data_IF_155001833502
#
_entry.id   IF_155001833502
#
_cell.length_a   1.000
_cell.length_b   1.000
_cell.length_c   1.000
_cell.angle_alpha   90.00
_cell.angle_beta   90.00
_cell.angle_gamma   90.00
#
_symmetry.space_group_name_H-M   'P 1'
#
loop_
_entity.id
_entity.type
_entity.pdbx_description
1 polymer ?
#
# COMPACT_ATOMS: atom_id res chain seq x y z
N UNK A 1 60.48 -40.43 50.44
CA UNK A 1 59.39 -41.61 51.16
C UNK A 1 58.09 -41.49 50.64
N UNK A 2 57.40 -41.37 50.15
CA UNK A 2 56.14 -42.41 50.62
C UNK A 2 54.84 -40.93 50.24
N UNK A 3 53.45 -40.46 49.65
CA UNK A 3 52.79 -41.44 49.10
C UNK A 3 52.12 -40.22 48.24
N UNK A 4 51.54 -40.26 47.45
CA UNK A 4 50.25 -39.59 47.39
C UNK A 4 49.41 -40.24 46.04
N UNK A 5 49.09 -40.82 46.51
CA UNK A 5 47.58 -41.95 45.35
C UNK A 5 46.84 -41.03 44.09
N UNK A 6 47.45 -41.50 42.69
CA UNK A 6 46.24 -40.96 41.60
C UNK A 6 45.24 -42.02 41.32
N UNK A 7 44.07 -41.17 41.49
CA UNK A 7 42.80 -41.93 41.33
C UNK A 7 42.73 -42.28 40.04
N UNK A 8 41.73 -43.41 39.56
CA UNK A 8 41.78 -43.75 38.19
C UNK A 8 40.38 -43.15 37.28
N UNK A 9 40.58 -43.22 36.08
CA UNK A 9 39.80 -42.75 35.04
C UNK A 9 38.29 -43.41 35.10
N UNK A 10 37.64 -42.77 35.12
CA UNK A 10 35.73 -42.70 34.62
C UNK A 10 35.72 -42.89 33.64
N UNK A 11 34.73 -43.94 32.98
CA UNK A 11 34.60 -44.29 31.92
C UNK A 11 33.29 -43.56 31.16
N UNK A 12 33.14 -43.01 29.76
CA UNK A 12 32.04 -42.15 29.32
C UNK A 12 30.64 -42.75 29.58
N UNK A 13 29.60 -41.97 29.96
CA UNK A 13 28.17 -42.16 30.40
C UNK A 13 27.27 -41.86 28.99
N UNK A 14 27.13 -42.66 28.19
CA UNK A 14 26.19 -42.42 27.23
C UNK A 14 24.76 -41.09 27.69
N UNK A 15 24.47 -39.90 26.52
CA UNK A 15 23.43 -39.52 26.72
C UNK A 15 21.95 -39.56 26.17
N UNK A 16 20.98 -40.16 26.79
CA UNK A 16 19.81 -40.37 26.74
C UNK A 16 19.13 -39.51 25.75
N UNK A 17 18.36 -39.84 25.18
CA UNK A 17 17.67 -39.60 23.55
C UNK A 17 16.32 -38.44 23.89
N UNK A 18 16.63 -37.22 23.88
CA UNK A 18 15.69 -36.08 23.61
C UNK A 18 14.75 -36.29 22.88
N UNK A 19 13.23 -35.99 22.81
CA UNK A 19 12.35 -35.80 21.96
C UNK A 19 13.06 -35.22 20.45
N UNK A 20 12.74 -35.62 19.13
CA UNK A 20 12.69 -34.61 18.07
C UNK A 20 12.69 -33.47 17.95
N UNK A 21 13.19 -32.37 17.77
CA UNK A 21 13.38 -31.10 17.42
C UNK A 21 12.80 -31.08 16.62
N UNK A 22 11.84 -30.49 16.01
CA UNK A 22 11.49 -29.57 14.62
C UNK A 22 12.34 -29.44 13.79
N UNK A 23 12.59 -29.35 12.72
CA UNK A 23 13.36 -28.99 12.12
C UNK A 23 13.37 -27.20 11.89
N UNK A 24 14.23 -26.50 12.26
CA UNK A 24 14.41 -25.15 12.00
C UNK A 24 14.92 -24.85 10.42
N UNK A 25 14.51 -24.59 9.60
CA UNK A 25 14.12 -24.20 8.53
C UNK A 25 15.46 -22.62 8.66
N UNK A 26 16.23 -23.15 7.42
CA UNK A 26 17.11 -21.79 7.93
C UNK A 26 16.89 -20.66 7.47
N UNK A 27 16.90 -19.13 7.70
CA UNK A 27 16.24 -18.03 7.21
C UNK A 27 16.30 -17.53 6.16
N UNK A 28 15.59 -17.84 5.02
CA UNK A 28 15.16 -17.77 4.07
C UNK A 28 14.84 -16.04 4.43
N UNK A 29 15.44 -14.96 3.75
CA UNK A 29 15.63 -13.59 3.72
C UNK A 29 14.39 -12.77 3.69
N UNK A 30 13.71 -13.46 4.99
CA UNK A 30 11.84 -12.93 4.84
C UNK A 30 11.90 -10.94 5.37
N UNK A 31 11.17 -10.62 4.05
CA UNK A 31 10.58 -9.17 4.36
C UNK A 31 10.11 -9.10 5.53
N UNK A 32 10.21 -7.85 6.82
CA UNK A 32 9.50 -8.13 7.87
C UNK A 32 8.04 -7.99 7.93
N UNK A 33 7.60 -8.78 8.78
CA UNK A 33 5.98 -9.50 8.68
C UNK A 33 5.56 -7.95 8.61
N UNK A 34 4.44 -8.24 7.42
CA UNK A 34 4.03 -7.06 6.97
C UNK A 34 2.82 -6.94 7.90
N UNK A 35 2.57 -5.38 8.38
CA UNK A 35 1.59 -5.01 9.37
C UNK A 35 0.19 -5.26 8.88
N UNK A 36 -0.25 -6.00 7.99
CA UNK A 36 -1.35 -6.62 7.32
C UNK A 36 -2.10 -7.46 7.74
N UNK A 37 -0.33 -8.60 7.63
CA UNK A 37 -0.61 -10.69 8.20
C UNK A 37 -0.68 -10.26 9.85
N UNK A 38 -0.26 -9.35 10.65
CA UNK A 38 -0.29 -9.30 11.72
C UNK A 38 -1.70 -8.59 12.63
N UNK A 39 -2.78 -8.07 11.72
CA UNK A 39 -4.16 -7.97 11.84
C UNK A 39 -4.69 -8.62 11.71
N UNK A 40 -4.58 -9.23 10.19
CA UNK A 40 -5.67 -10.66 9.91
C UNK A 40 -4.87 -11.81 10.88
N UNK A 41 -4.09 -11.62 11.11
CA UNK A 41 -3.78 -13.24 12.59
C UNK A 41 -4.36 -12.82 13.82
N UNK A 42 -4.49 -11.14 13.82
CA UNK A 42 -5.38 -11.27 15.65
C UNK A 42 -6.58 -11.41 15.61
N UNK A 43 -7.23 -10.93 14.18
CA UNK A 43 -8.66 -10.99 13.76
C UNK A 43 -8.93 -12.72 13.32
N UNK A 44 -8.17 -13.37 12.87
CA UNK A 44 -8.34 -14.96 12.78
C UNK A 44 -8.68 -15.20 14.18
N UNK A 45 -7.73 -15.07 15.26
CA UNK A 45 -7.25 -15.51 16.51
C UNK A 45 -8.51 -15.38 17.36
N UNK A 46 -9.60 -14.04 16.88
CA UNK A 46 -10.80 -13.25 17.47
C UNK A 46 -11.55 -14.36 17.10
N UNK A 47 -11.76 -14.75 15.42
CA UNK A 47 -12.95 -15.22 15.26
C UNK A 47 -13.00 -16.88 15.47
N UNK A 48 -11.42 -17.59 15.82
CA UNK A 48 -11.42 -18.49 16.38
C UNK A 48 -12.53 -19.42 17.48
N UNK A 49 -11.67 -18.22 18.78
CA UNK A 49 -12.07 -17.79 20.06
C UNK A 49 -13.75 -18.01 19.60
N UNK A 50 -14.74 -17.02 19.02
CA UNK A 50 -15.74 -16.98 18.78
C UNK A 50 -16.58 -18.27 18.39
N UNK A 51 -16.03 -18.83 17.46
CA UNK A 51 -15.98 -20.07 16.74
C UNK A 51 -16.17 -21.50 17.40
N UNK A 52 -15.29 -20.76 18.70
CA UNK A 52 -15.33 -22.10 20.21
C UNK A 52 -16.46 -22.08 20.15
N UNK A 53 -17.36 -20.48 21.22
CA UNK A 53 -18.12 -20.54 21.80
C UNK A 53 -19.17 -20.79 21.30
N UNK A 54 -19.38 -20.91 19.68
CA UNK A 54 -20.83 -20.95 18.84
C UNK A 54 -20.32 -22.07 18.46
N UNK A 55 -19.37 -23.13 18.46
CA UNK A 55 -19.63 -24.92 18.43
C UNK A 55 -20.31 -25.60 19.27
N UNK A 56 -21.42 -25.02 20.53
CA UNK A 56 -22.03 -25.67 21.19
C UNK A 56 -23.30 -25.64 20.60
N UNK A 57 -23.53 -24.74 19.37
CA UNK A 57 -24.73 -24.82 18.77
C UNK A 57 -24.57 -25.82 17.78
N UNK A 58 -24.33 -25.50 17.07
CA UNK A 58 -23.92 -26.49 15.70
C UNK A 58 -22.30 -26.30 15.37
N UNK A 59 -21.88 -27.76 16.03
CA UNK A 59 -20.32 -27.91 15.92
C UNK A 59 -19.90 -28.38 13.93
N UNK A 60 -20.92 -28.95 13.33
CA UNK A 60 -20.71 -29.03 12.11
C UNK A 60 -20.50 -27.78 11.47
N UNK A 61 -21.41 -26.96 11.43
CA UNK A 61 -21.32 -25.69 10.64
C UNK A 61 -20.28 -24.88 11.15
N UNK A 62 -19.31 -24.93 12.56
CA UNK A 62 -18.88 -24.24 13.47
C UNK A 62 -17.20 -25.06 12.81
N UNK A 63 -17.42 -26.03 12.19
CA UNK A 63 -16.21 -26.79 12.09
C UNK A 63 -15.70 -26.45 11.01
N UNK A 64 -16.69 -26.51 9.73
CA UNK A 64 -16.99 -25.65 8.06
C UNK A 64 -16.34 -24.32 8.17
N UNK A 65 -16.67 -23.29 8.87
CA UNK A 65 -16.40 -22.10 9.06
C UNK A 65 -15.04 -22.10 8.99
N UNK A 66 -14.16 -22.89 10.66
CA UNK A 66 -12.81 -22.92 11.06
C UNK A 66 -12.19 -23.37 9.96
N UNK A 67 -12.56 -24.90 8.79
CA UNK A 67 -11.95 -24.93 7.97
C UNK A 67 -11.67 -24.12 7.03
N UNK A 68 -12.36 -22.96 6.58
CA UNK A 68 -12.33 -21.76 5.39
C UNK A 68 -11.00 -21.01 5.81
N UNK A 69 -11.52 -20.78 7.51
CA UNK A 69 -10.19 -19.57 7.84
C UNK A 69 -9.15 -20.95 7.66
N UNK A 70 -8.73 -21.89 8.34
CA UNK A 70 -7.42 -22.66 7.86
C UNK A 70 -6.75 -22.50 6.62
N UNK A 71 -7.68 -21.82 5.71
CA UNK A 71 -7.05 -22.01 4.23
C UNK A 71 -6.45 -20.75 4.23
N UNK A 72 -6.74 -19.48 5.06
CA UNK A 72 -5.73 -18.11 5.34
C UNK A 72 -4.84 -18.41 5.81
N UNK A 73 -4.65 -19.18 6.95
CA UNK A 73 -2.76 -19.20 7.43
C UNK A 73 -2.15 -19.82 6.26
N UNK A 74 -2.26 -20.70 5.65
CA UNK A 74 -1.43 -21.31 4.67
C UNK A 74 -1.06 -20.03 3.87
N UNK A 75 -1.87 -19.15 3.46
CA UNK A 75 -1.70 -17.90 2.63
C UNK A 75 -0.42 -16.71 3.10
N UNK A 76 -0.71 -16.68 4.57
CA UNK A 76 -0.13 -15.86 5.15
C UNK A 76 1.19 -15.52 5.75
N UNK A 77 1.79 -17.02 5.37
CA UNK A 77 3.38 -16.95 4.98
C UNK A 77 3.97 -16.45 3.91
N UNK A 78 3.00 -16.94 2.75
CA UNK A 78 3.72 -16.95 1.18
C UNK A 78 3.53 -15.39 0.79
N UNK A 79 4.53 -14.36 1.44
CA UNK A 79 4.55 -12.76 1.02
C UNK A 79 5.66 -12.74 0.19
N UNK A 80 6.10 -12.62 -0.87
CA UNK A 80 7.32 -12.05 -1.62
C UNK A 80 6.67 -10.95 -2.90
N UNK A 81 7.47 -9.65 -3.27
CA UNK A 81 7.38 -8.94 -3.56
C UNK A 81 6.13 -8.68 -4.86
N UNK A 82 6.18 -9.62 -5.21
CA UNK A 82 4.94 -9.76 -6.73
C UNK A 82 3.79 -9.78 -6.06
N UNK A 83 3.87 -10.63 -4.87
CA UNK A 83 2.21 -10.73 -4.02
C UNK A 83 2.07 -10.04 -3.63
N UNK A 84 3.11 -9.02 -2.62
CA UNK A 84 3.14 -7.88 -2.38
C UNK A 84 2.66 -6.42 -3.39
N UNK A 85 2.93 -6.84 -4.57
CA UNK A 85 2.15 -5.96 -5.49
C UNK A 85 0.90 -6.59 -6.29
N UNK A 86 0.68 -7.41 -6.53
CA UNK A 86 -0.57 -7.91 -6.87
C UNK A 86 -1.93 -7.85 -5.60
N UNK A 87 -0.93 -8.18 -4.43
CA UNK A 87 -2.12 -8.00 -3.20
C UNK A 87 -3.33 -9.25 -3.07
N UNK A 88 -3.31 -10.46 -4.00
CA UNK A 88 -4.45 -11.49 -4.29
C UNK A 88 -4.23 -12.09 -2.51
N UNK A 89 -2.96 -12.38 -2.16
CA UNK A 89 -3.52 -13.14 -0.57
C UNK A 89 -3.86 -12.49 0.41
N UNK A 90 -4.00 -10.72 0.51
CA UNK A 90 -4.50 -9.73 1.63
C UNK A 90 -6.12 -9.82 1.29
N UNK A 91 -6.27 -9.78 -0.06
CA UNK A 91 -7.76 -9.79 -0.98
C UNK A 91 -8.88 -10.82 -0.37
N UNK A 92 -7.80 -12.28 -0.26
CA UNK A 92 -8.32 -13.33 -0.27
C UNK A 92 -8.70 -13.47 1.22
N UNK A 93 -7.89 -13.38 1.97
CA UNK A 93 -7.57 -13.27 3.30
C UNK A 93 -8.64 -12.42 4.04
N UNK A 94 -9.02 -11.02 4.23
CA UNK A 94 -10.20 -10.01 4.24
C UNK A 94 -11.87 -11.09 3.43
N UNK A 95 -11.50 -10.93 2.17
CA UNK A 95 -12.84 -11.78 2.04
C UNK A 95 -13.42 -13.01 2.91
N UNK A 96 -12.21 -13.54 2.76
CA UNK A 96 -12.52 -15.17 3.79
C UNK A 96 -13.00 -14.51 5.41
N UNK A 97 -12.47 -13.85 5.57
CA UNK A 97 -12.60 -13.29 7.03
C UNK A 97 -14.31 -12.54 7.30
N UNK A 98 -14.60 -11.61 5.93
CA UNK A 98 -15.93 -11.21 6.17
C UNK A 98 -17.04 -11.92 5.63
N UNK A 99 -16.46 -13.41 4.86
CA UNK A 99 -17.72 -14.09 4.56
C UNK A 99 -17.63 -15.14 6.00
N UNK A 100 -16.92 -15.38 6.37
CA UNK A 100 -16.95 -15.94 7.98
C UNK A 100 -17.74 -15.22 8.99
N UNK A 101 -17.48 -13.99 9.25
CA UNK A 101 -18.16 -12.78 10.05
C UNK A 101 -19.37 -13.17 9.67
N UNK A 102 -20.13 -12.73 8.83
CA UNK A 102 -21.34 -12.43 8.50
C UNK A 102 -22.21 -14.51 8.21
N UNK A 103 -21.35 -15.67 8.14
CA UNK A 103 -22.12 -16.20 8.02
C UNK A 103 -22.56 -16.86 9.89
N UNK A 104 -21.70 -16.51 10.67
CA UNK A 104 -21.59 -16.47 12.28
C UNK A 104 -22.77 -15.65 12.70
N UNK A 105 -23.54 -14.90 11.80
CA UNK A 105 -24.96 -14.57 12.48
C UNK A 105 -25.81 -15.48 12.18
N UNK A 106 -25.86 -16.49 11.47
CA UNK A 106 -26.96 -17.38 11.66
C UNK A 106 -26.27 -18.17 12.70
N UNK A 107 -25.35 -18.63 13.68
CA UNK A 107 -25.14 -19.45 14.57
C UNK A 107 -25.58 -18.73 16.37
N UNK A 108 -25.68 -17.34 16.05
CA UNK A 108 -25.89 -16.61 16.80
C UNK A 108 -27.41 -16.42 17.57
N UNK A 109 -27.18 -15.63 18.92
CA UNK A 109 -28.94 -15.80 19.48
C UNK A 109 -29.44 -14.32 18.83
N UNK A 110 -30.70 -13.93 18.98
CA UNK A 110 -31.22 -12.67 18.71
C UNK A 110 -30.19 -11.93 19.98
N UNK A 111 -30.61 -12.00 21.05
CA UNK A 111 -30.11 -11.71 22.32
C UNK A 111 -28.47 -11.24 22.16
N UNK A 112 -27.94 -12.25 21.69
CA UNK A 112 -26.58 -11.90 20.91
C UNK A 112 -26.48 -10.86 19.82
N UNK A 113 -27.01 -11.12 19.14
CA UNK A 113 -27.09 -10.23 17.73
C UNK A 113 -26.96 -8.99 18.17
N UNK A 114 -28.27 -8.27 18.96
CA UNK A 114 -28.32 -6.88 19.88
C UNK A 114 -27.26 -7.00 20.84
N UNK A 115 -26.81 -7.20 21.22
CA UNK A 115 -25.78 -7.05 21.82
C UNK A 115 -24.46 -6.81 21.05
N UNK A 116 -24.46 -7.22 19.58
CA UNK A 116 -23.37 -7.06 18.56
C UNK A 116 -23.60 -6.19 17.57
N UNK A 117 -25.14 -5.44 17.66
CA UNK A 117 -25.73 -4.77 16.50
C UNK A 117 -24.91 -3.54 17.03
N UNK A 118 -24.34 -2.86 18.22
CA UNK A 118 -23.95 -1.85 18.49
C UNK A 118 -22.48 -1.43 17.73
N UNK A 119 -21.76 -2.96 17.91
CA UNK A 119 -20.17 -2.61 17.75
C UNK A 119 -19.99 -2.82 15.96
N UNK A 120 -20.99 -3.81 15.18
CA UNK A 120 -20.79 -3.38 13.96
C UNK A 120 -21.69 -1.83 13.04
N UNK A 121 -22.36 -1.40 14.06
CA UNK A 121 -22.91 -0.23 13.53
C UNK A 121 -21.54 0.79 13.48
N UNK A 122 -20.66 0.82 14.89
CA UNK A 122 -19.35 1.47 15.31
C UNK A 122 -18.42 1.24 13.81
N UNK A 123 -18.37 0.01 13.64
CA UNK A 123 -17.29 -0.06 12.30
C UNK A 123 -18.28 0.36 11.28
N UNK A 124 -19.48 0.04 11.15
CA UNK A 124 -20.01 0.17 9.30
C UNK A 124 -19.76 1.87 9.39
N UNK A 125 -19.58 2.66 10.27
CA UNK A 125 -20.22 4.04 10.38
C UNK A 125 -18.59 4.46 10.00
N UNK A 126 -17.36 3.73 9.60
CA UNK A 126 -16.10 4.67 9.24
C UNK A 126 -16.26 4.44 8.31
N UNK A 127 -17.16 3.62 7.03
CA UNK A 127 -17.14 3.58 5.95
C UNK A 127 -18.54 4.25 5.27
N UNK A 128 -19.82 4.13 6.06
CA UNK A 128 -20.91 3.93 5.39
C UNK A 128 -21.47 5.26 5.89
N UNK A 129 -22.19 6.29 4.93
CA UNK A 129 -22.49 7.35 5.19
C UNK A 129 -23.86 7.29 6.25
N UNK A 130 -24.23 8.89 6.72
CA UNK A 130 -24.92 9.01 8.34
C UNK A 130 -26.17 8.22 7.96
N UNK A 131 -26.49 8.41 6.49
CA UNK A 131 -28.11 8.51 5.82
C UNK A 131 -28.19 6.89 5.12
N UNK A 132 -27.44 6.23 5.06
CA UNK A 132 -27.44 4.95 4.43
C UNK A 132 -28.33 4.15 5.14
N UNK A 133 -29.34 3.29 4.04
CA UNK A 133 -30.42 2.80 4.24
C UNK A 133 -30.25 1.88 5.11
N UNK A 134 -29.10 0.81 5.28
CA UNK A 134 -28.91 0.14 6.44
C UNK A 134 -28.42 0.13 7.94
N UNK A 135 -28.25 1.38 7.82
CA UNK A 135 -28.04 1.99 9.47
C UNK A 135 -29.25 2.50 9.83
N UNK A 136 -30.18 3.12 8.94
CA UNK A 136 -31.33 3.95 9.41
C UNK A 136 -32.44 3.27 9.69
N UNK A 137 -32.60 1.96 8.85
CA UNK A 137 -33.70 1.04 8.80
C UNK A 137 -33.65 0.05 9.89
N UNK A 138 -32.40 0.22 10.50
CA UNK A 138 -32.46 -0.81 11.94
C UNK A 138 -32.87 -0.16 13.10
N UNK A 139 -33.65 -0.96 13.79
CA UNK A 139 -33.82 -0.74 15.27
C UNK A 139 -33.93 -2.10 16.22
N UNK A 140 -32.69 -2.00 17.23
CA UNK A 140 -32.70 -3.09 17.59
C UNK A 140 -33.27 -3.65 18.26
N UNK A 141 -34.44 -2.67 19.22
CA UNK A 141 -35.17 -2.78 19.71
C UNK A 141 -36.20 -3.55 19.37
N UNK A 142 -36.94 -3.06 18.43
CA UNK A 142 -38.17 -3.40 17.38
C UNK A 142 -37.99 -4.40 16.95
N UNK A 143 -36.43 -4.74 15.74
CA UNK A 143 -36.43 -5.87 15.02
C UNK A 143 -35.74 -7.05 16.45
N UNK A 144 -35.45 -7.06 17.28
CA UNK A 144 -35.49 -7.86 18.44
C UNK A 144 -36.84 -9.31 18.43
N UNK A 145 -37.82 -8.60 18.59
CA UNK A 145 -38.97 -9.13 18.69
C UNK A 145 -39.61 -10.15 17.74
N UNK A 146 -38.55 -10.24 16.22
CA UNK A 146 -38.88 -10.74 15.08
C UNK A 146 -36.87 -11.47 14.90
N UNK A 147 -36.84 -12.64 15.26
CA UNK A 147 -35.84 -13.49 15.50
C UNK A 147 -35.15 -13.37 13.86
N UNK A 148 -36.26 -13.57 12.90
CA UNK A 148 -35.63 -13.85 11.26
C UNK A 148 -35.78 -12.33 10.93
N UNK A 149 -35.85 -11.48 11.05
CA UNK A 149 -35.93 -9.48 10.32
C UNK A 149 -34.31 -9.66 11.39
N UNK A 150 -34.16 -9.71 12.55
CA UNK A 150 -32.66 -9.10 13.03
C UNK A 150 -31.67 -10.09 12.05
N UNK A 151 -31.60 -11.38 12.14
CA UNK A 151 -30.51 -11.79 11.68
C UNK A 151 -30.69 -11.28 10.15
N UNK A 152 -31.53 -10.89 9.50
CA UNK A 152 -31.43 -10.39 8.16
C UNK A 152 -31.17 -9.29 8.28
N UNK A 153 -31.48 -8.37 8.79
CA UNK A 153 -30.72 -7.11 8.80
C UNK A 153 -29.47 -7.44 9.20
N UNK A 154 -29.05 -7.78 10.36
CA UNK A 154 -27.40 -8.36 10.53
C UNK A 154 -26.61 -8.40 9.52
N UNK A 155 -26.68 -9.12 8.92
CA UNK A 155 -26.82 -9.74 7.90
C UNK A 155 -26.04 -8.74 6.62
N UNK A 156 -27.49 -7.52 5.87
CA UNK A 156 -27.72 -6.85 5.36
C UNK A 156 -26.63 -5.79 5.64
N UNK A 157 -26.43 -5.54 7.16
CA UNK A 157 -25.48 -4.43 7.36
C UNK A 157 -23.99 -4.99 7.36
N UNK A 158 -23.57 -6.05 7.83
CA UNK A 158 -22.14 -6.53 7.21
C UNK A 158 -22.08 -6.91 5.94
N UNK A 159 -22.58 -7.36 4.90
CA UNK A 159 -22.83 -7.44 3.33
C UNK A 159 -22.20 -5.81 3.20
N UNK A 160 -23.13 -5.21 3.61
CA UNK A 160 -23.21 -3.84 3.01
C UNK A 160 -21.78 -2.99 3.11
N UNK A 161 -21.51 -3.05 5.03
CA UNK A 161 -20.19 -3.22 5.66
C UNK A 161 -19.22 -3.35 4.37
N UNK A 162 -18.88 -4.59 4.56
CA UNK A 162 -17.80 -5.43 3.62
C UNK A 162 -17.61 -4.95 2.40
N UNK A 163 -18.64 -5.08 2.02
CA UNK A 163 -18.53 -4.90 0.38
C UNK A 163 -18.03 -3.38 0.18
N UNK A 164 -18.55 -2.15 0.84
CA UNK A 164 -17.94 -0.73 0.47
C UNK A 164 -16.43 -0.79 1.24
N UNK A 165 -15.92 -1.39 2.48
CA UNK A 165 -15.10 -1.36 2.86
C UNK A 165 -13.58 -1.83 1.92
N UNK A 166 -14.23 -3.33 1.26
CA UNK A 166 -13.48 -3.97 0.09
C UNK A 166 -13.45 -3.36 -0.83
N UNK A 167 -14.28 -2.89 -1.91
CA UNK A 167 -14.37 -1.76 -2.42
C UNK A 167 -13.29 -0.30 -2.35
N UNK A 168 -13.24 0.15 -0.97
CA UNK A 168 -12.26 1.03 -0.72
C UNK A 168 -11.05 0.59 -0.38
N UNK A 169 -10.89 -0.09 0.02
CA UNK A 169 -9.10 -0.61 -0.04
C UNK A 169 -8.68 -1.03 -1.24
N UNK A 170 -9.88 -1.71 -2.08
CA UNK A 170 -9.29 -2.28 -3.44
C UNK A 170 -9.12 -0.64 -4.30
N UNK A 171 -9.57 0.20 -4.38
CA UNK A 171 -9.60 1.74 -4.83
C UNK A 171 -8.20 2.29 -4.50
N UNK A 172 -8.16 2.10 -3.12
CA UNK A 172 -6.17 2.52 -2.45
C UNK A 172 -5.35 1.70 -3.16
N UNK A 173 -5.49 0.17 -3.65
CA UNK A 173 -4.56 -0.42 -3.99
C UNK A 173 -4.21 -0.01 -5.53
N UNK A 174 -5.31 -0.12 -5.98
CA UNK A 174 -5.41 0.37 -7.64
C UNK A 174 -4.54 2.07 -7.87
N UNK A 175 -4.92 2.83 -6.87
CA UNK A 175 -4.25 4.05 -6.66
C UNK A 175 -2.65 4.13 -6.67
N UNK A 176 -2.31 3.15 -5.88
CA UNK A 176 -0.86 3.00 -5.37
C UNK A 176 -0.40 2.61 -6.68
N UNK A 177 -0.99 0.64 -7.31
CA UNK A 177 -0.20 0.64 -8.34
C UNK A 177 -0.36 1.29 -9.66
N UNK A 178 -1.10 2.02 -9.52
CA UNK A 178 -0.81 3.30 -10.97
C UNK A 178 0.04 4.34 -10.87
N UNK A 179 -0.38 4.77 -9.41
CA UNK A 179 1.39 5.51 -9.00
C UNK A 179 2.23 5.07 -9.23
N UNK A 180 2.86 3.68 -8.78
CA UNK A 180 3.86 3.06 -8.66
C UNK A 180 4.35 2.96 -10.52
N UNK A 181 3.33 2.61 -11.40
CA UNK A 181 3.55 2.02 -12.69
C UNK A 181 3.58 3.33 -13.52
N UNK A 182 3.42 4.98 -13.21
CA UNK A 182 3.65 6.08 -13.71
C UNK A 182 5.26 6.57 -13.23
N UNK A 183 5.63 5.86 -11.84
CA UNK A 183 7.13 6.64 -11.36
C UNK A 183 8.19 5.55 -12.51
N UNK A 184 7.52 4.12 -11.84
CA UNK A 184 8.89 3.56 -13.25
C UNK A 184 8.41 3.71 -14.57
N UNK A 185 7.26 4.43 -15.03
CA UNK A 185 7.92 4.48 -16.50
C UNK A 185 8.18 5.88 -16.92
N UNK A 186 8.05 6.82 -15.63
CA UNK A 186 8.74 8.28 -15.81
C UNK A 186 10.52 8.20 -15.68
N UNK A 187 10.45 6.96 -14.91
CA UNK A 187 12.37 6.73 -14.65
C UNK A 187 12.98 6.20 -15.90
N UNK A 188 11.85 5.10 -16.46
CA UNK A 188 12.70 4.59 -17.63
C UNK A 188 12.29 6.03 -19.27
N UNK A 189 11.33 6.67 -18.88
CA UNK A 189 11.53 7.88 -19.94
C UNK A 189 12.60 8.63 -19.65
N UNK A 190 13.21 8.74 -18.17
CA UNK A 190 14.72 9.94 -18.10
C UNK A 190 15.35 8.98 -18.54
N UNK A 191 16.01 7.66 -18.10
CA UNK A 191 17.00 6.89 -18.77
C UNK A 191 16.55 7.20 -20.83
N UNK A 192 15.96 6.92 -21.08
CA UNK A 192 15.41 6.36 -22.84
C UNK A 192 16.22 7.89 -22.88
N UNK A 193 15.83 9.04 -22.13
CA UNK A 193 16.31 10.93 -22.89
C UNK A 193 17.81 11.28 -22.84
N UNK A 194 18.22 10.29 -22.06
CA UNK A 194 19.55 10.19 -21.48
C UNK A 194 20.47 9.53 -22.61
N UNK A 195 20.03 8.14 -22.87
CA UNK A 195 20.27 7.31 -24.10
C UNK A 195 20.47 7.74 -24.81
N UNK A 196 18.98 8.42 -25.47
CA UNK A 196 19.10 9.21 -26.70
C UNK A 196 19.92 10.15 -27.05
N UNK A 197 20.32 10.90 -25.93
CA UNK A 197 21.60 12.38 -26.08
C UNK A 197 22.67 11.74 -26.09
N UNK A 198 22.97 10.41 -25.56
CA UNK A 198 24.36 9.75 -25.54
C UNK A 198 24.68 8.93 -26.99
N UNK A 199 23.42 8.85 -27.83
CA UNK A 199 24.04 8.11 -29.07
C UNK A 199 23.42 9.26 -30.18
N UNK A 200 23.10 10.23 -30.08
CA UNK A 200 22.47 11.28 -31.11
C UNK A 200 23.41 12.37 -30.93
N UNK A 201 24.29 13.00 -31.84
CA UNK A 201 24.90 13.78 -31.84
C UNK A 201 24.37 14.91 -32.72
N UNK A 202 23.42 14.85 -33.58
CA UNK A 202 22.53 16.18 -34.45
C UNK A 202 21.86 16.86 -33.68
N UNK A 203 20.88 15.99 -32.70
CA UNK A 203 19.80 16.38 -31.70
C UNK A 203 20.05 16.76 -30.36
N UNK A 204 20.38 17.66 -29.79
CA UNK A 204 20.55 18.33 -28.58
C UNK A 204 19.44 19.06 -27.83
N UNK A 205 18.57 18.61 -26.66
CA UNK A 205 17.86 18.69 -25.88
C UNK A 205 18.28 20.11 -25.21
N UNK A 206 19.50 19.98 -24.59
CA UNK A 206 19.96 21.09 -23.70
C UNK A 206 21.66 21.69 -24.15
N UNK A 207 21.38 23.36 -24.50
CA UNK A 207 22.49 23.99 -24.88
C UNK A 207 23.54 24.16 -23.92
N UNK A 208 25.01 23.66 -24.08
CA UNK A 208 25.91 23.95 -22.99
C UNK A 208 25.92 25.64 -22.41
N UNK A 209 25.85 25.63 -21.23
CA UNK A 209 26.65 27.00 -20.71
C UNK A 209 27.50 27.45 -20.98
N UNK A 210 28.11 28.60 -21.13
CA UNK A 210 29.40 29.10 -21.48
C UNK A 210 30.71 28.46 -20.55
N UNK A 211 30.30 28.28 -19.31
CA UNK A 211 31.14 27.54 -18.52
C UNK A 211 31.77 25.63 -18.42
N UNK A 212 30.19 25.45 -19.16
CA UNK A 212 30.82 23.91 -19.50
C UNK A 212 30.50 24.03 -21.09
N UNK A 213 31.35 24.40 -22.03
CA UNK A 213 32.10 24.53 -23.10
C UNK A 213 32.56 22.75 -23.70
N UNK A 214 32.45 22.43 -24.04
CA UNK A 214 32.84 20.75 -24.34
C UNK A 214 32.47 19.41 -23.57
N UNK A 215 31.71 19.94 -22.53
CA UNK A 215 30.50 18.76 -22.07
C UNK A 215 29.93 17.90 -22.46
N UNK A 216 30.25 16.76 -22.40
CA UNK A 216 28.80 15.83 -23.33
C UNK A 216 27.18 16.33 -23.36
N UNK A 217 26.85 16.81 -24.10
CA UNK A 217 25.25 17.21 -23.84
C UNK A 217 24.64 15.94 -22.58
N UNK A 218 25.10 14.46 -23.12
CA UNK A 218 23.90 13.76 -21.79
C UNK A 218 24.49 13.70 -20.82
N UNK A 219 25.70 14.13 -20.35
CA UNK A 219 26.26 14.42 -18.86
C UNK A 219 25.48 15.67 -18.10
N UNK A 220 25.46 16.71 -19.02
CA UNK A 220 24.84 17.88 -18.66
C UNK A 220 22.75 17.59 -18.18
N UNK A 221 22.39 16.77 -18.82
CA UNK A 221 21.04 16.24 -19.10
C UNK A 221 21.17 15.57 -17.56
N UNK A 222 22.12 14.95 -17.39
CA UNK A 222 21.54 14.14 -16.04
C UNK A 222 22.32 14.85 -15.21
N UNK A 223 22.91 15.82 -14.89
CA UNK A 223 23.11 16.64 -13.79
C UNK A 223 21.81 17.29 -13.69
N UNK A 224 20.95 18.06 -15.06
CA UNK A 224 19.54 18.49 -15.25
C UNK A 224 18.38 17.71 -14.46
N UNK A 225 18.44 16.30 -14.83
CA UNK A 225 17.50 15.48 -14.26
C UNK A 225 17.82 15.18 -12.33
N UNK A 226 18.67 15.12 -11.96
CA UNK A 226 19.19 15.08 -10.83
C UNK A 226 18.75 16.19 -10.02
N UNK A 227 18.96 17.39 -10.51
CA UNK A 227 18.37 18.70 -9.89
C UNK A 227 17.18 18.63 -10.09
N UNK A 228 16.44 18.52 -10.93
CA UNK A 228 15.03 18.55 -11.08
C UNK A 228 14.48 17.17 -10.07
N UNK A 229 15.43 16.32 -10.05
CA UNK A 229 14.73 15.55 -8.99
C UNK A 229 14.89 16.06 -7.43
N UNK A 230 16.04 16.95 -7.06
CA UNK A 230 16.34 17.76 -5.84
C UNK A 230 14.80 18.70 -5.47
N UNK A 231 14.74 19.49 -6.51
CA UNK A 231 13.39 20.53 -6.34
C UNK A 231 12.42 19.35 -6.06
N UNK A 232 11.53 18.34 -6.95
CA UNK A 232 10.76 17.69 -6.60
C UNK A 232 10.86 16.65 -5.16
N UNK A 233 11.90 16.79 -4.78
CA UNK A 233 11.80 15.98 -3.48
C UNK A 233 12.03 16.99 -2.22
N UNK A 234 12.31 18.32 -2.34
CA UNK A 234 11.98 19.40 -1.72
C UNK A 234 10.70 19.44 -1.23
N UNK A 235 9.38 19.76 -2.90
CA UNK A 235 8.44 19.80 -2.63
C UNK A 235 7.28 18.91 -2.48
N UNK A 236 7.94 17.84 -2.50
CA UNK A 236 7.60 16.70 -1.36
C UNK A 236 7.41 16.22 0.05
N UNK A 237 8.56 16.88 0.70
CA UNK A 237 8.57 16.53 2.09
C UNK A 237 7.65 17.50 2.65
N UNK A 238 6.71 18.22 2.46
CA UNK A 238 5.69 18.91 3.59
C UNK A 238 4.88 17.78 3.41
N UNK A 239 4.39 17.15 2.55
CA UNK A 239 3.01 16.25 2.22
C UNK A 239 3.20 15.14 2.66
N UNK A 240 5.09 14.02 2.65
CA UNK A 240 5.61 12.93 3.33
C UNK A 240 5.18 13.24 5.06
N UNK A 241 5.68 14.79 5.53
CA UNK A 241 6.08 14.72 6.96
C UNK A 241 4.94 15.12 7.45
N UNK A 242 3.84 15.56 7.06
CA UNK A 242 1.95 15.94 7.80
C UNK A 242 1.37 14.46 7.67
N UNK A 243 1.30 13.70 6.80
CA UNK A 243 0.99 12.32 6.23
C UNK A 243 1.23 11.77 7.64
N UNK A 244 -0.11 11.68 8.48
CA UNK A 244 -0.12 10.57 9.17
C UNK A 244 -1.00 9.73 8.69
N UNK A 245 -0.43 8.43 8.78
CA UNK A 245 -0.62 7.04 7.95
C UNK A 245 -1.91 6.34 8.99
N UNK A 246 -3.20 6.41 9.03
CA UNK A 246 -4.18 6.24 9.73
C UNK A 246 -4.81 5.16 9.48
N UNK A 247 -4.01 4.50 9.85
CA UNK A 247 -4.00 3.13 9.71
C UNK A 247 -4.43 2.15 8.86
N UNK A 248 -4.16 3.08 7.26
CA UNK A 248 -4.21 2.15 6.01
C UNK A 248 -2.93 1.69 5.97
N UNK A 249 -3.09 0.23 5.17
CA UNK A 249 -1.45 -0.56 4.85
C UNK A 249 -1.00 -0.09 3.93
N UNK A 250 -1.56 1.16 3.20
CA UNK A 250 -1.02 1.85 2.34
C UNK A 250 -0.27 2.76 2.41
N UNK A 251 0.97 3.23 2.51
CA UNK A 251 1.33 4.48 2.81
C UNK A 251 1.31 5.38 1.57
N UNK A 252 0.41 6.04 1.09
CA UNK A 252 0.21 6.71 -0.24
C UNK A 252 0.52 7.60 -0.22
N UNK A 253 1.19 8.88 0.99
CA UNK A 253 1.62 9.76 0.32
C UNK A 253 2.83 9.46 0.17
N UNK A 254 3.88 8.74 0.94
CA UNK A 254 5.47 7.90 0.51
C UNK A 254 4.79 7.64 -1.34
N UNK A 255 3.63 7.00 -1.61
CA UNK A 255 3.75 7.20 -3.23
C UNK A 255 3.99 8.08 -3.92
N UNK A 256 2.76 8.88 -3.25
CA UNK A 256 2.52 10.04 -4.10
C UNK A 256 4.22 11.27 -4.03
N UNK A 257 4.95 10.88 -2.92
CA UNK A 257 6.27 11.32 -2.83
C UNK A 257 7.27 10.81 -4.40
N UNK A 258 6.84 9.54 -4.12
CA UNK A 258 7.99 8.60 -5.00
C UNK A 258 7.50 8.72 -6.87
N UNK A 259 6.49 9.31 -6.84
CA UNK A 259 5.74 9.79 -8.05
C UNK A 259 5.67 10.90 -8.39
N UNK A 260 6.26 11.97 -7.78
CA UNK A 260 6.48 13.14 -7.71
C UNK A 260 8.06 13.21 -8.27
N UNK A 261 9.14 12.57 -7.25
CA UNK A 261 10.53 12.27 -7.37
C UNK A 261 10.61 11.74 -8.65
N UNK A 262 9.76 11.13 -9.53
CA UNK A 262 10.37 10.44 -10.81
C UNK A 262 9.95 11.64 -11.90
N UNK A 263 9.05 12.16 -11.77
CA UNK A 263 8.15 13.09 -12.63
C UNK A 263 9.01 14.61 -12.45
N UNK A 264 9.51 15.19 -11.57
CA UNK A 264 10.34 16.48 -11.31
C UNK A 264 11.64 16.73 -11.99
N UNK A 265 12.48 15.49 -12.29
CA UNK A 265 13.27 15.85 -13.63
C UNK A 265 12.79 15.89 -15.01
N UNK A 266 11.61 15.24 -15.49
CA UNK A 266 11.19 15.12 -16.99
C UNK A 266 10.87 16.59 -16.63
N UNK A 267 9.91 17.98 -15.49
CA UNK A 267 9.49 18.68 -15.66
C UNK A 267 10.53 19.62 -15.71
N UNK A 268 11.92 19.37 -15.41
CA UNK A 268 12.93 20.34 -14.95
C UNK A 268 13.42 20.27 -16.61
N UNK A 269 13.30 18.84 -17.15
CA UNK A 269 14.21 19.09 -18.80
C UNK A 269 13.28 19.86 -19.76
N UNK A 270 12.17 19.67 -19.33
CA UNK A 270 11.00 20.42 -20.50
C UNK A 270 11.09 21.79 -20.21
N UNK A 271 11.06 22.34 -18.85
CA UNK A 271 10.90 24.22 -18.21
C UNK A 271 12.30 24.59 -18.79
N UNK A 272 13.25 24.01 -19.03
CA UNK A 272 14.63 24.06 -19.95
C UNK A 272 14.38 24.35 -20.77
N UNK A 273 13.53 23.48 -21.73
CA UNK A 273 13.71 23.98 -23.15
C UNK A 273 13.00 24.65 -23.63
N UNK A 274 11.41 25.08 -22.61
CA UNK A 274 11.08 26.47 -22.83
C UNK A 274 12.27 27.42 -22.76
N UNK A 275 12.81 27.35 -21.93
CA UNK A 275 13.78 28.62 -21.25
C UNK A 275 14.72 29.07 -22.54
N UNK A 276 15.18 27.90 -23.01
CA UNK A 276 16.72 27.66 -24.07
C UNK A 276 15.65 28.43 -25.51
N UNK A 277 14.20 27.79 -25.69
CA UNK A 277 13.78 28.28 -26.80
C UNK A 277 13.43 29.54 -26.73
N UNK A 278 13.46 30.32 -25.92
CA UNK A 278 12.92 31.51 -26.05
C UNK A 278 11.84 32.06 -25.58
N UNK A 279 10.88 31.27 -24.97
CA UNK A 279 9.37 30.99 -24.58
C UNK A 279 9.46 31.95 -23.50
N UNK A 280 10.44 31.34 -22.81
CA UNK A 280 10.83 31.93 -21.17
C UNK A 280 12.17 33.05 -21.09
N UNK A 281 11.62 34.65 -21.08
CA UNK A 281 12.70 35.41 -21.11
C UNK A 281 13.84 35.42 -19.88
N UNK A 282 14.28 34.54 -19.97
CA UNK A 282 15.40 33.67 -18.56
C UNK A 282 16.82 33.59 -19.29
N UNK A 283 17.50 34.29 -19.21
CA UNK A 283 19.43 33.58 -20.01
C UNK A 283 19.80 32.43 -18.68
N UNK A 284 20.27 31.25 -19.46
CA UNK A 284 21.14 30.26 -18.52
C UNK A 284 22.11 30.41 -19.13
N UNK A 285 22.90 31.33 -18.40
CA UNK A 285 24.57 31.15 -19.45
C UNK A 285 25.86 30.21 -18.35
N UNK A 286 25.30 29.99 -17.41
CA UNK A 286 26.34 29.61 -16.38
C UNK A 286 25.55 28.00 -15.94
N UNK A 287 26.39 27.03 -15.71
CA UNK A 287 25.86 25.55 -15.16
C UNK A 287 25.43 25.54 -13.79
N UNK A 288 25.67 26.84 -13.16
CA UNK A 288 25.05 26.97 -11.83
C UNK A 288 23.38 27.52 -12.28
N UNK A 289 23.45 28.64 -12.96
CA UNK A 289 22.31 28.70 -13.25
C UNK A 289 21.36 27.83 -13.75
N UNK A 290 21.77 27.14 -14.58
CA UNK A 290 21.29 25.52 -15.25
C UNK A 290 20.38 24.56 -14.10
N UNK A 291 21.24 24.33 -13.12
CA UNK A 291 20.75 23.86 -12.36
C UNK A 291 19.82 24.19 -11.20
N UNK A 292 19.84 25.78 -11.22
CA UNK A 292 19.30 26.35 -10.18
C UNK A 292 17.41 26.27 -10.73
N UNK A 293 17.58 26.96 -11.99
CA UNK A 293 16.60 26.50 -12.82
C UNK A 293 15.70 24.87 -13.15
N UNK A 294 16.68 24.19 -13.24
CA UNK A 294 15.74 22.70 -13.02
C UNK A 294 15.89 22.61 -11.58
N UNK A 295 15.99 23.04 -10.40
CA UNK A 295 15.42 23.05 -9.01
C UNK A 295 14.09 23.36 -9.24
N UNK A 296 13.99 24.26 -9.59
CA UNK A 296 12.72 25.07 -9.65
C UNK A 296 11.89 24.74 -10.28
N UNK A 297 11.99 24.31 -11.50
CA UNK A 297 10.99 23.53 -12.27
C UNK A 297 10.75 22.55 -11.86
N UNK A 298 11.62 21.59 -11.57
CA UNK A 298 11.16 20.40 -10.75
C UNK A 298 10.54 20.49 -9.31
N UNK A 299 10.59 21.17 -8.75
CA UNK A 299 9.80 21.86 -7.37
C UNK A 299 8.07 22.27 -7.84
N UNK A 300 8.24 23.37 -9.14
CA UNK A 300 7.17 23.84 -10.15
C UNK A 300 6.31 22.40 -10.81
N UNK A 301 6.44 21.57 -10.32
CA UNK A 301 5.70 20.06 -11.43
C UNK A 301 4.52 20.38 -10.77
N UNK A 302 3.70 20.84 -9.78
CA UNK A 302 2.35 21.00 -9.18
C UNK A 302 1.93 22.12 -10.15
N UNK A 303 2.44 22.81 -10.72
CA UNK A 303 1.75 23.86 -11.19
C UNK A 303 1.34 23.17 -12.69
N UNK A 304 2.67 22.58 -13.17
CA UNK A 304 2.16 22.27 -14.48
C UNK A 304 0.40 21.01 -14.71
N UNK A 305 0.74 20.19 -13.49
CA UNK A 305 0.07 18.92 -13.59
C UNK A 305 -1.01 20.00 -12.92
N UNK A 306 -1.73 20.16 -12.42
CA UNK A 306 -2.55 21.40 -12.09
C UNK A 306 -3.45 21.98 -13.28
N UNK A 307 -2.55 22.73 -14.13
CA UNK A 307 -2.71 23.46 -15.38
C UNK A 307 -3.46 22.17 -16.41
N UNK A 308 -2.82 20.71 -16.36
CA UNK A 308 -3.13 19.78 -17.25
C UNK A 308 -4.64 19.09 -17.09
N UNK A 309 -4.97 19.04 -15.98
CA UNK A 309 -5.82 18.72 -15.27
C UNK A 309 -6.79 19.57 -15.64
N UNK A 310 -7.01 20.86 -14.79
CA UNK A 310 -8.11 21.95 -15.80
C UNK A 310 -8.27 21.95 -17.46
N UNK A 311 -7.64 21.85 -17.94
CA UNK A 311 -7.16 21.69 -19.72
C UNK A 311 -8.27 20.53 -19.91
N UNK A 312 -7.87 18.96 -19.04
CA UNK A 312 -8.57 18.19 -19.52
C UNK A 312 -9.86 18.27 -19.11
N UNK A 313 -10.49 18.56 -17.69
CA UNK A 313 -11.93 18.87 -17.38
C UNK A 313 -12.24 20.11 -18.04
N UNK A 314 -11.81 21.19 -18.90
CA UNK A 314 -12.57 21.86 -19.84
C UNK A 314 -12.92 21.24 -20.74
N UNK A 315 -11.88 20.42 -21.59
CA UNK A 315 -12.01 18.86 -23.02
C UNK A 315 -13.41 18.11 -22.88
N UNK A 316 -13.22 17.97 -21.32
CA UNK A 316 -14.30 16.55 -21.38
C UNK A 316 -15.61 17.11 -20.94
N UNK A 317 -15.81 18.31 -20.22
CA UNK A 317 -16.76 19.43 -20.17
C UNK A 317 -17.84 19.21 -21.19
N UNK A 318 -17.09 20.06 -22.34
CA UNK A 318 -17.19 20.77 -23.66
C UNK A 318 -17.71 19.59 -24.44
N UNK A 319 -17.29 18.06 -24.19
CA UNK A 319 -17.24 17.05 -25.16
C UNK A 319 -18.74 16.44 -24.10
N UNK A 320 -19.19 16.62 -23.29
CA UNK A 320 -20.82 16.70 -22.76
C UNK A 320 -21.87 17.24 -23.01
N UNK A 321 -21.29 18.02 -23.65
CA UNK A 321 -22.47 19.19 -23.91
C UNK A 321 -22.95 19.37 -25.42
N UNK A 322 -22.32 18.63 -26.43
CA UNK A 322 -22.48 18.54 -27.55
C UNK A 322 -23.56 17.41 -27.82
#
# INVERSE_FOLDING_TARGET
MIDQETQPEAVPEQPGTAPASRPVLPPGGGVPTAVWQVRVRTKLDDLYQQLTALAARDPDRAAALRAQLSGVEAVLGRSGVVEWLRGGNLEYAWQTVHSVERAMVELRTPEELVGLLGAYRGAAAQFLAADDKVLTDLDPVADAATPALIRAKAQALLLRYHSVSDEFHESVRRLRNRMLGLSVFALVAEVLVVLVQWRSHDVRLLKAPVDAAGVPAWRLLFFVLIAGALGAFISALPSMITSRSGGLPYKLPFQQGLLKLAIGPLVAVVGIMLVIGGLVETTVNSTAALLGVAIVFGAGQQAVTAFADRRAAELLGSATKG
#
